data_IF_175815294361
#
_entry.id   IF_175815294361
#
_cell.length_a   1.000
_cell.length_b   1.000
_cell.length_c   1.000
_cell.angle_alpha   90.00
_cell.angle_beta   90.00
_cell.angle_gamma   90.00
#
_symmetry.space_group_name_H-M   'P 1'
#
loop_
_entity.id
_entity.type
_entity.pdbx_description
1 polymer ?
#
# COMPACT_ATOMS: atom_id res chain seq x y z
N UNK A 1 -3.00 8.72 11.87
CA UNK A 1 -3.13 7.53 11.67
C UNK A 1 -2.85 6.68 12.84
N UNK A 2 -1.90 6.96 13.40
CA UNK A 2 -0.88 6.33 15.01
C UNK A 2 -2.33 5.88 15.64
N UNK A 3 -3.65 6.48 15.90
CA UNK A 3 -4.58 6.23 16.92
C UNK A 3 -4.95 5.10 16.50
N UNK A 4 -5.38 5.02 14.95
CA UNK A 4 -6.39 3.67 14.17
C UNK A 4 -5.36 2.60 14.07
N UNK A 5 -3.92 2.38 13.77
CA UNK A 5 -3.54 1.60 13.64
C UNK A 5 -2.92 0.82 14.95
N UNK A 6 -2.97 1.41 16.30
CA UNK A 6 -2.72 1.11 17.35
C UNK A 6 -2.93 -0.39 17.88
N UNK A 7 -4.48 -0.59 17.49
CA UNK A 7 -5.37 -1.77 17.32
C UNK A 7 -4.89 -2.86 16.64
N UNK A 8 -4.13 -2.79 15.81
CA UNK A 8 -3.43 -3.69 14.77
C UNK A 8 -2.18 -4.69 15.24
N UNK A 9 -3.49 -5.56 15.33
CA UNK A 9 -3.03 -7.14 15.86
C UNK A 9 -1.66 -8.31 14.95
N UNK A 10 -0.83 -6.94 13.70
CA UNK A 10 -0.52 -7.90 12.81
C UNK A 10 -0.53 -9.27 11.91
N UNK A 11 -2.10 -9.88 12.25
CA UNK A 11 -2.44 -10.79 12.21
C UNK A 11 -2.49 -10.89 10.45
N UNK A 12 -1.90 -10.17 9.45
CA UNK A 12 -1.51 -10.18 7.83
C UNK A 12 -2.30 -10.44 6.85
N UNK A 13 -4.12 -10.54 7.77
CA UNK A 13 -5.20 -10.80 6.91
C UNK A 13 -5.67 -9.79 5.61
N UNK A 14 -5.40 -8.43 5.83
CA UNK A 14 -5.21 -7.54 5.16
C UNK A 14 -4.23 -7.33 3.77
N UNK A 15 -3.74 -8.15 3.89
CA UNK A 15 -2.18 -8.62 3.37
C UNK A 15 -2.51 -9.90 1.96
N UNK A 16 -2.91 -10.94 2.81
CA UNK A 16 -3.31 -12.01 2.50
C UNK A 16 -4.49 -11.88 1.18
N UNK A 17 -5.81 -10.84 1.84
CA UNK A 17 -6.76 -10.95 0.83
C UNK A 17 -7.13 -10.51 -0.45
N UNK A 18 -5.33 -9.28 -0.16
CA UNK A 18 -5.41 -8.84 -0.96
C UNK A 18 -4.87 -8.92 -2.74
N UNK A 19 -6.08 -8.80 -3.48
CA UNK A 19 -5.30 -9.26 -5.07
C UNK A 19 -4.30 -8.31 -5.69
N UNK A 20 -3.84 -7.52 -5.24
CA UNK A 20 -2.60 -6.76 -5.90
C UNK A 20 -1.21 -6.98 -4.70
N UNK A 21 -1.58 -8.01 -3.81
CA UNK A 21 -0.52 -7.56 -2.73
C UNK A 21 0.36 -9.49 -3.12
N UNK A 22 0.84 -9.28 -4.31
CA UNK A 22 1.10 -10.91 -5.38
C UNK A 22 2.71 -11.49 -5.51
N UNK A 23 3.31 -10.55 -4.59
CA UNK A 23 4.78 -10.58 -4.32
C UNK A 23 5.30 -12.00 -4.40
N UNK A 24 6.12 -12.32 -5.36
CA UNK A 24 6.63 -13.68 -4.93
C UNK A 24 7.73 -13.77 -3.73
N UNK A 25 8.34 -12.68 -3.43
CA UNK A 25 9.43 -12.32 -2.34
C UNK A 25 8.78 -11.64 -1.62
N UNK A 26 7.78 -11.35 -0.91
CA UNK A 26 8.05 -10.01 0.26
C UNK A 26 8.77 -9.45 1.34
N UNK A 27 8.62 -8.82 2.18
CA UNK A 27 9.53 -7.91 2.75
C UNK A 27 8.90 -7.80 3.74
N UNK A 28 7.95 -8.23 4.21
CA UNK A 28 7.46 -8.89 5.44
C UNK A 28 7.57 -9.78 5.79
N UNK A 29 8.17 -10.89 4.92
CA UNK A 29 8.16 -12.43 5.42
C UNK A 29 9.93 -12.50 5.39
N UNK A 30 10.65 -11.74 5.25
CA UNK A 30 11.96 -11.93 4.54
C UNK A 30 12.68 -11.64 6.29
N UNK A 31 13.46 -12.12 6.48
CA UNK A 31 14.23 -12.69 7.73
C UNK A 31 15.36 -11.73 7.51
N UNK A 32 15.87 -11.43 6.16
CA UNK A 32 17.30 -10.83 5.79
C UNK A 32 17.42 -10.14 4.31
N UNK A 33 17.45 -9.03 4.62
CA UNK A 33 17.53 -7.88 5.22
C UNK A 33 16.43 -8.02 5.73
N UNK A 34 16.27 -7.62 7.22
CA UNK A 34 15.15 -7.42 7.73
C UNK A 34 14.78 -6.01 8.16
N UNK A 35 14.16 -5.24 7.38
CA UNK A 35 13.45 -3.91 6.91
C UNK A 35 12.76 -3.73 7.95
N UNK A 36 11.87 -4.16 8.65
CA UNK A 36 11.60 -3.47 10.03
C UNK A 36 11.08 -5.06 11.04
N UNK A 37 10.59 -5.04 12.09
CA UNK A 37 10.62 -5.94 13.18
C UNK A 37 9.09 -6.47 13.27
N UNK A 38 9.14 -7.56 13.55
CA UNK A 38 7.40 -8.43 13.53
C UNK A 38 6.78 -8.51 14.64
N UNK A 39 7.33 -7.37 15.04
CA UNK A 39 6.41 -6.79 16.55
C UNK A 39 5.70 -5.75 16.26
N UNK A 40 4.86 -5.52 17.28
CA UNK A 40 3.31 -4.91 17.14
C UNK A 40 3.41 -3.95 17.81
N UNK A 41 4.92 -3.28 17.97
CA UNK A 41 5.61 -1.41 18.39
C UNK A 41 4.80 -0.83 17.19
N UNK A 42 4.49 0.66 17.65
CA UNK A 42 3.83 1.55 16.94
C UNK A 42 4.53 1.89 15.24
N UNK A 43 5.94 1.93 15.85
CA UNK A 43 7.02 1.72 14.61
C UNK A 43 6.93 0.90 13.55
N UNK A 44 6.80 -0.85 13.95
CA UNK A 44 7.36 -1.74 12.80
C UNK A 44 5.47 -2.25 12.34
N UNK A 45 4.42 -1.24 13.16
CA UNK A 45 3.21 -1.69 12.64
C UNK A 45 3.25 -0.22 11.47
N UNK A 46 3.39 1.21 12.01
CA UNK A 46 3.54 2.22 10.53
C UNK A 46 4.17 1.70 9.66
N UNK A 47 5.12 1.11 10.00
CA UNK A 47 6.19 0.82 8.66
C UNK A 47 5.22 -0.13 7.85
N UNK A 48 5.15 -1.19 8.40
CA UNK A 48 4.28 -2.36 7.66
C UNK A 48 3.04 -1.42 6.92
N UNK A 49 2.05 -0.66 7.51
CA UNK A 49 1.09 -0.28 6.28
C UNK A 49 1.36 0.79 5.96
N UNK A 50 2.29 1.85 5.62
CA UNK A 50 3.14 2.91 5.22
C UNK A 50 3.19 1.80 3.50
N UNK A 51 4.40 1.03 3.88
CA UNK A 51 4.89 0.32 2.85
C UNK A 51 3.84 -0.78 1.87
N UNK A 52 2.62 -1.33 2.43
CA UNK A 52 2.08 -2.05 1.42
C UNK A 52 1.33 -1.32 1.17
N UNK A 53 1.12 0.05 1.76
CA UNK A 53 -0.06 0.93 1.02
C UNK A 53 0.58 1.32 -0.53
N UNK A 54 2.61 2.18 0.07
CA UNK A 54 3.30 2.23 -1.43
C UNK A 54 3.26 1.67 -2.26
N UNK A 55 3.52 0.13 -2.33
CA UNK A 55 3.32 -1.35 -2.92
C UNK A 55 2.44 -1.20 -3.83
N UNK A 56 0.80 -1.22 -3.22
CA UNK A 56 0.13 -0.72 -3.91
C UNK A 56 -0.89 0.45 -4.61
N UNK A 57 0.13 1.27 -4.73
CA UNK A 57 0.20 2.88 -4.90
C UNK A 57 0.25 2.10 -6.45
N UNK A 58 -1.24 3.05 -7.38
CA UNK A 58 -1.04 3.30 -8.94
C UNK A 58 -1.62 1.18 -9.10
N UNK A 59 -2.08 0.25 -8.27
CA UNK A 59 -2.51 -1.30 -8.32
C UNK A 59 -3.59 -1.26 -7.38
N UNK A 60 -4.17 -0.40 -6.33
CA UNK A 60 -5.05 -0.59 -5.85
C UNK A 60 -6.55 -0.19 -6.75
N UNK A 61 -7.70 -1.04 -6.57
CA UNK A 61 -8.97 -0.56 -7.72
C UNK A 61 -9.78 -0.70 -6.59
N UNK A 62 -9.61 0.06 -5.11
CA UNK A 62 -10.86 0.11 -3.97
C UNK A 62 -11.67 -1.13 -3.56
N UNK A 63 -11.37 -2.26 -3.94
CA UNK A 63 -12.16 -3.26 -3.42
C UNK A 63 -12.89 -3.80 -2.06
N UNK A 64 -12.04 -3.19 -1.21
CA UNK A 64 -12.71 -3.05 -0.41
C UNK A 64 -12.09 -4.30 0.63
N UNK A 65 -12.04 -5.46 0.24
CA UNK A 65 -11.41 -6.58 0.86
C UNK A 65 -10.37 -6.64 1.96
N UNK A 66 -9.42 -5.84 2.02
CA UNK A 66 -8.83 -5.24 3.44
C UNK A 66 -9.29 -4.88 4.49
N UNK A 67 -10.41 -3.97 4.51
CA UNK A 67 -11.04 -3.82 5.15
C UNK A 67 -11.93 -5.00 5.70
N UNK A 68 -12.78 -5.72 5.24
CA UNK A 68 -13.74 -6.70 5.31
C UNK A 68 -13.17 -7.35 6.28
N UNK A 69 -12.10 -8.23 6.05
CA UNK A 69 -11.19 -9.22 7.02
C UNK A 69 -10.49 -8.60 8.00
N UNK A 70 -10.35 -7.63 8.17
CA UNK A 70 -9.68 -6.88 10.03
C UNK A 70 -10.39 -7.23 10.94
N UNK A 71 -10.27 -7.89 11.40
CA UNK A 71 -10.54 -8.55 13.02
C UNK A 71 -11.16 -7.34 13.93
N UNK A 72 -10.59 -6.45 14.02
CA UNK A 72 -9.93 -5.60 14.68
C UNK A 72 -10.63 -4.08 13.99
N UNK A 73 -11.55 -3.86 12.79
CA UNK A 73 -12.03 -3.01 11.82
C UNK A 73 -11.03 -1.76 11.62
N UNK A 74 -9.64 -1.75 11.48
CA UNK A 74 -9.45 -1.05 11.02
C UNK A 74 -9.80 -0.45 9.80
N UNK A 75 -10.10 0.15 9.26
CA UNK A 75 -10.56 1.32 7.64
C UNK A 75 -8.74 1.60 7.04
N UNK A 76 -8.29 0.78 6.32
CA UNK A 76 -7.50 0.14 5.78
C UNK A 76 -7.53 1.32 4.12
N UNK A 77 -9.06 1.48 4.02
CA UNK A 77 -9.04 1.90 2.55
C UNK A 77 -8.52 3.52 2.32
N UNK A 78 -8.16 4.28 4.38
CA UNK A 78 -8.26 5.60 4.40
C UNK A 78 -6.94 5.92 4.01
N UNK A 79 -6.28 5.11 3.98
CA UNK A 79 -4.15 5.32 3.74
C UNK A 79 -4.45 5.25 1.79
N UNK A 80 -4.87 3.88 1.83
CA UNK A 80 -4.63 3.44 0.52
C UNK A 80 -5.44 4.52 -0.71
N UNK A 81 -6.78 5.42 -0.58
CA UNK A 81 -6.91 6.17 -1.06
C UNK A 81 -6.33 7.67 -1.00
N UNK A 82 -6.15 7.90 0.33
CA UNK A 82 -5.39 8.87 -0.31
C UNK A 82 -4.76 8.64 -1.30
N UNK A 83 -3.29 7.67 -1.41
CA UNK A 83 -2.58 7.44 -2.36
C UNK A 83 -2.79 7.25 -3.77
N UNK A 84 -4.58 6.66 -4.16
CA UNK A 84 -4.80 6.58 -5.36
C UNK A 84 -5.24 8.03 -5.47
N UNK A 85 -5.86 8.86 -5.11
CA UNK A 85 -5.79 10.13 -5.11
C UNK A 85 -4.60 10.72 -5.71
N UNK A 86 -3.30 10.63 -4.86
CA UNK A 86 -2.38 11.32 -5.05
C UNK A 86 -1.56 10.34 -7.08
N UNK A 87 -1.57 9.54 -7.13
CA UNK A 87 -1.08 8.65 -8.24
C UNK A 87 -2.03 9.75 -9.64
N UNK A 88 -3.48 9.87 -9.08
CA UNK A 88 -4.34 10.37 -9.95
C UNK A 88 -3.90 11.90 -10.48
N UNK A 89 -3.54 12.65 -9.43
CA UNK A 89 -2.95 14.01 -9.52
C UNK A 89 -1.85 13.90 -9.66
N UNK A 90 -0.79 13.37 -10.15
CA UNK A 90 0.66 13.11 -9.81
C UNK A 90 0.27 12.64 -11.90
N UNK A 91 0.26 11.69 -11.78
CA UNK A 91 -0.39 10.67 -12.98
C UNK A 91 -0.96 10.79 -14.34
N UNK A 92 -2.52 11.53 -13.73
CA UNK A 92 -3.36 10.95 -14.19
C UNK A 92 -3.78 9.26 -14.45
N UNK A 93 -3.61 8.90 -13.68
CA UNK A 93 -3.84 7.62 -13.74
C UNK A 93 -4.60 6.72 -12.56
N UNK A 94 -5.59 5.90 -13.12
CA UNK A 94 -6.41 5.00 -12.37
C UNK A 94 -6.22 3.67 -12.47
N UNK A 95 -6.46 2.93 -11.43
CA UNK A 95 -5.86 1.42 -11.63
C UNK A 95 -7.74 0.89 -11.67
N UNK A 96 -7.06 -0.45 -12.76
CA UNK A 96 -8.39 -1.21 -13.36
C UNK A 96 -9.27 -0.63 -14.23
N UNK A 97 -8.94 0.79 -14.75
CA UNK A 97 -9.85 1.44 -15.90
C UNK A 97 -9.41 0.92 -17.52
N UNK A 98 -7.97 0.28 -17.65
CA UNK A 98 -7.02 0.12 -18.56
C UNK A 98 -6.65 -1.34 -18.47
N UNK A 99 -6.85 -2.41 -19.45
CA UNK A 99 -5.65 -3.55 -19.12
C UNK A 99 -4.44 -3.12 -19.79
N UNK A 100 -4.09 -2.45 -20.65
CA UNK A 100 -2.59 -2.38 -20.98
C UNK A 100 -1.79 -1.13 -20.52
N UNK A 101 -2.83 -0.10 -19.39
CA UNK A 101 -1.77 0.32 -19.03
C UNK A 101 -0.65 0.76 -17.84
N UNK A 102 0.44 0.79 -18.15
CA UNK A 102 1.41 0.48 -16.54
C UNK A 102 0.77 1.34 -15.66
N UNK A 103 1.19 0.74 -14.48
CA UNK A 103 1.41 1.28 -13.49
C UNK A 103 2.57 2.54 -13.31
N UNK A 104 2.17 3.86 -12.79
CA UNK A 104 3.17 5.07 -12.91
C UNK A 104 4.32 4.47 -12.07
N UNK A 105 4.34 3.43 -10.73
CA UNK A 105 5.36 3.15 -10.50
C UNK A 105 6.36 1.93 -10.95
N UNK A 106 5.87 1.85 -11.91
CA UNK A 106 6.46 0.69 -13.45
C UNK A 106 6.83 0.92 -14.31
N UNK A 107 6.76 2.47 -14.74
CA UNK A 107 7.05 2.75 -16.22
C UNK A 107 7.45 4.31 -15.66
N UNK A 108 8.10 4.67 -16.99
CA UNK A 108 8.96 6.21 -16.25
C UNK A 108 8.61 6.99 -17.55
N UNK A 109 8.07 8.62 -17.81
CA UNK A 109 7.38 9.66 -18.61
C UNK A 109 8.32 10.86 -18.39
N UNK A 110 9.42 11.21 -19.43
CA UNK A 110 9.91 12.39 -19.14
C UNK A 110 8.77 13.72 -19.08
N UNK A 111 7.67 13.59 -18.83
CA UNK A 111 6.93 14.95 -18.89
C UNK A 111 6.31 14.90 -17.29
N UNK A 112 6.76 13.59 -16.49
CA UNK A 112 6.38 13.69 -15.15
C UNK A 112 6.99 14.23 -14.52
N UNK A 113 5.74 14.74 -13.14
CA UNK A 113 6.10 16.00 -12.35
C UNK A 113 7.08 15.94 -11.72
N UNK A 114 8.45 16.45 -11.76
CA UNK A 114 9.78 16.44 -10.87
C UNK A 114 9.99 17.72 -9.82
N UNK A 115 8.56 18.14 -9.15
CA UNK A 115 8.49 18.67 -7.96
C UNK A 115 9.78 18.98 -6.79
N UNK A 116 10.23 17.41 -6.49
CA UNK A 116 11.43 17.09 -5.84
C UNK A 116 13.13 17.12 -5.53
N UNK A 117 13.12 17.76 -7.43
CA UNK A 117 14.52 18.15 -8.06
C UNK A 117 15.06 19.51 -7.42
N UNK A 118 14.06 20.67 -7.30
CA UNK A 118 14.59 21.87 -6.60
C UNK A 118 14.70 22.27 -5.36
#
# INVERSE_FOLDING_TARGET
FEEKLSKCIRCYACRQVCPVCICEYCIVDRSRPQWFSKTTNPSDTMMFHLIRAYHTAGRCVDCGACVRVCPVGINLRLLNKKLEQEVMERFGFQAGLTLLALPPLSSYKEKDKEEFIM
#
